data_IF_321587524159
#
_entry.id   IF_321587524159
#
_cell.length_a   1.000
_cell.length_b   1.000
_cell.length_c   1.000
_cell.angle_alpha   90.00
_cell.angle_beta   90.00
_cell.angle_gamma   90.00
#
_symmetry.space_group_name_H-M   'P 1'
#
loop_
_entity.id
_entity.type
_entity.pdbx_description
1 polymer ?
#
# COMPACT_ATOMS: atom_id res chain seq x y z
N UNK A 1 -10.00 4.92 -8.22
CA UNK A 1 -8.48 3.96 -7.97
C UNK A 1 -7.97 4.28 -6.70
N UNK A 2 -7.62 3.17 -5.90
CA UNK A 2 -7.26 3.36 -4.00
C UNK A 2 -5.80 3.45 -4.53
N UNK A 3 -5.09 4.29 -3.77
CA UNK A 3 -3.29 3.79 -4.07
C UNK A 3 -3.22 4.11 -2.78
N UNK A 4 -2.47 3.26 -2.21
CA UNK A 4 -1.51 3.38 -0.51
C UNK A 4 -0.62 4.04 -0.47
N UNK A 5 -0.79 5.21 0.27
CA UNK A 5 0.18 6.37 0.48
C UNK A 5 1.51 5.70 0.68
N UNK A 6 2.45 5.87 -0.25
CA UNK A 6 4.08 6.41 -0.18
C UNK A 6 4.44 7.05 0.98
N UNK A 7 5.57 6.49 1.41
CA UNK A 7 5.75 7.31 2.93
C UNK A 7 6.64 8.39 2.19
N UNK A 8 6.08 9.42 2.34
CA UNK A 8 6.32 10.96 2.25
C UNK A 8 5.28 11.58 1.54
N UNK A 9 3.84 12.15 2.72
CA UNK A 9 3.71 13.58 2.05
C UNK A 9 1.98 13.80 1.46
N UNK A 10 1.68 13.14 1.03
CA UNK A 10 0.55 13.25 0.67
C UNK A 10 -0.33 13.65 1.49
N UNK A 11 -0.68 15.13 0.98
CA UNK A 11 -2.53 15.83 1.41
C UNK A 11 -3.52 15.94 0.78
N UNK A 12 -4.66 16.18 1.65
CA UNK A 12 -6.10 15.99 0.60
C UNK A 12 -5.97 17.92 -0.38
N UNK A 13 -6.23 17.72 -1.56
CA UNK A 13 -6.18 18.33 -2.76
C UNK A 13 -4.48 18.63 -3.22
N UNK A 14 -3.87 18.22 -2.80
CA UNK A 14 -2.61 17.42 -3.26
C UNK A 14 -2.43 17.23 -5.19
N UNK A 15 -2.04 17.32 -5.91
CA UNK A 15 -1.50 16.98 -7.08
C UNK A 15 -0.32 16.11 -7.32
N UNK A 16 -0.98 14.69 -7.87
CA UNK A 16 -0.18 13.43 -7.95
C UNK A 16 0.02 13.33 -9.30
N UNK A 17 0.95 12.76 -9.85
CA UNK A 17 1.51 12.22 -11.32
C UNK A 17 1.74 10.79 -11.48
N UNK A 18 0.47 10.05 -12.11
CA UNK A 18 0.59 8.39 -11.97
C UNK A 18 1.68 8.15 -13.31
N UNK A 19 2.12 8.70 -14.37
CA UNK A 19 2.92 8.25 -15.10
C UNK A 19 4.49 8.42 -14.19
N UNK A 20 4.79 8.93 -13.27
CA UNK A 20 5.63 9.20 -12.61
C UNK A 20 5.77 8.64 -11.07
N UNK A 21 4.64 8.17 -10.68
CA UNK A 21 4.09 8.06 -9.38
C UNK A 21 4.87 8.87 -8.15
N UNK A 22 4.70 9.73 -8.70
CA UNK A 22 5.43 10.97 -7.91
C UNK A 22 4.31 11.99 -7.16
N UNK A 23 4.00 12.30 -6.02
CA UNK A 23 3.66 13.73 -5.45
C UNK A 23 4.54 14.89 -6.19
N UNK A 24 2.99 15.70 -6.55
CA UNK A 24 3.19 17.04 -7.20
C UNK A 24 3.37 17.99 -5.89
N UNK A 25 4.30 18.85 -5.64
CA UNK A 25 4.56 20.43 -5.20
C UNK A 25 3.31 21.03 -5.57
N UNK A 26 1.91 21.03 -5.65
CA UNK A 26 1.09 21.78 -6.97
C UNK A 26 -0.22 21.41 -5.90
N UNK A 27 -0.82 22.59 -5.11
CA UNK A 27 -2.38 22.13 -4.68
C UNK A 27 -3.54 23.07 -6.03
N UNK A 28 -4.46 21.56 -6.31
CA UNK A 28 -5.36 22.50 -7.22
C UNK A 28 -5.98 23.22 -6.79
N UNK A 29 -6.70 22.87 -4.98
CA UNK A 29 -7.65 23.66 -4.51
C UNK A 29 -6.82 24.39 -4.01
N UNK A 30 -7.89 25.20 -3.39
CA UNK A 30 -7.63 26.04 -2.17
C UNK A 30 -7.26 25.75 -1.22
N UNK A 31 -5.97 25.27 -0.40
CA UNK A 31 -5.73 25.37 0.95
C UNK A 31 -6.80 25.17 2.09
N UNK A 32 -6.86 26.51 1.95
CA UNK A 32 -8.19 27.10 3.01
C UNK A 32 -9.05 26.80 2.77
N UNK A 33 -9.81 26.69 1.76
CA UNK A 33 -11.31 26.17 1.37
C UNK A 33 -11.57 24.61 1.28
N UNK A 34 -10.14 24.16 1.48
CA UNK A 34 -10.22 22.50 1.92
C UNK A 34 -10.23 22.25 3.38
N UNK A 35 -9.61 22.93 4.04
CA UNK A 35 -9.48 22.66 5.43
C UNK A 35 -10.18 23.18 6.08
N UNK A 36 -11.09 24.10 5.30
CA UNK A 36 -12.87 24.69 6.21
C UNK A 36 -13.90 24.15 5.86
N UNK A 37 -13.89 22.94 4.49
CA UNK A 37 -15.20 22.28 4.08
C UNK A 37 -14.78 20.70 4.51
N UNK A 38 -13.28 20.30 5.26
CA UNK A 38 -12.75 18.83 5.97
C UNK A 38 -14.20 18.38 6.21
N UNK A 39 -14.57 17.28 5.64
CA UNK A 39 -15.22 16.21 6.35
C UNK A 39 -14.18 15.02 6.80
N UNK A 40 -14.41 14.54 8.17
CA UNK A 40 -13.94 13.63 8.90
C UNK A 40 -14.87 12.66 8.90
N UNK A 41 -14.49 11.55 8.45
CA UNK A 41 -15.58 9.99 9.06
C UNK A 41 -14.51 9.35 9.92
N UNK A 42 -15.07 8.74 11.31
CA UNK A 42 -14.59 7.62 11.40
C UNK A 42 -14.55 6.16 11.56
N UNK A 43 -13.54 5.95 10.91
CA UNK A 43 -13.39 4.10 9.88
C UNK A 43 -12.72 3.26 10.86
N UNK A 44 -12.29 3.11 12.13
CA UNK A 44 -12.16 2.49 12.83
C UNK A 44 -11.94 0.76 12.68
N UNK A 45 -10.71 0.69 12.19
CA UNK A 45 -11.02 -1.09 11.76
C UNK A 45 -9.68 -1.62 12.03
N UNK A 46 -9.00 -2.74 12.39
CA UNK A 46 -8.48 -3.62 12.51
C UNK A 46 -8.58 -4.99 11.80
N UNK A 47 -7.92 -5.23 10.68
CA UNK A 47 -7.90 -6.02 9.89
C UNK A 47 -6.05 -7.35 9.97
N UNK A 48 -5.98 -8.16 10.73
CA UNK A 48 -4.00 -8.94 10.83
C UNK A 48 -4.91 -10.06 9.97
N UNK A 49 -3.77 -10.74 9.11
CA UNK A 49 -4.26 -11.62 8.37
C UNK A 49 -2.62 -12.62 8.23
N UNK A 50 -2.14 -13.53 7.99
CA UNK A 50 -1.46 -14.45 7.19
C UNK A 50 -1.47 -14.77 6.36
N UNK A 51 -0.25 -15.18 5.22
CA UNK A 51 -0.15 -15.98 4.38
C UNK A 51 1.27 -16.54 3.96
N UNK A 52 1.06 -17.81 3.87
CA UNK A 52 2.33 -18.30 3.17
C UNK A 52 2.43 -18.16 1.51
N UNK A 53 3.47 -17.31 1.48
CA UNK A 53 3.54 -17.07 -0.01
C UNK A 53 4.48 -18.03 -0.76
N UNK A 54 4.20 -18.13 -2.08
CA UNK A 54 4.89 -19.18 -2.95
C UNK A 54 5.84 -18.47 -4.28
N UNK A 55 5.27 -17.56 -4.70
CA UNK A 55 5.53 -16.53 -6.33
C UNK A 55 4.92 -15.41 -5.51
N UNK A 56 5.65 -14.04 -6.45
CA UNK A 56 5.31 -13.08 -5.70
C UNK A 56 3.93 -11.83 -6.45
N UNK A 57 3.14 -13.13 -7.30
CA UNK A 57 1.64 -12.80 -7.82
C UNK A 57 0.79 -12.88 -6.44
N UNK A 58 0.89 -13.78 -5.47
CA UNK A 58 -0.16 -14.35 -3.90
C UNK A 58 1.05 -13.34 -3.37
N UNK A 59 1.91 -12.53 -3.15
CA UNK A 59 1.79 -11.00 -2.18
C UNK A 59 1.63 -9.97 -2.72
N UNK A 60 1.26 -10.16 -4.15
CA UNK A 60 0.93 -8.73 -4.52
C UNK A 60 -0.81 -9.03 -4.74
N UNK A 61 -1.28 -10.15 -4.32
CA UNK A 61 -2.76 -10.16 -3.81
C UNK A 61 -3.07 -9.97 -2.38
N UNK A 62 -2.38 -10.59 -1.76
CA UNK A 62 -2.02 -10.86 0.05
C UNK A 62 -2.03 -9.04 0.12
N UNK A 63 -1.16 -8.35 -0.25
CA UNK A 63 -1.30 -7.06 -0.05
C UNK A 63 -2.06 -6.19 -0.33
N UNK A 64 -2.70 -6.68 -1.56
CA UNK A 64 -4.05 -5.66 -2.27
C UNK A 64 -3.33 -4.70 -3.49
N UNK A 65 -2.09 -5.14 -3.45
CA UNK A 65 -1.19 -4.32 -4.33
C UNK A 65 -1.42 -4.01 -5.88
N UNK A 66 -1.36 -2.81 -6.33
CA UNK A 66 -1.96 -2.70 -8.10
C UNK A 66 -0.41 -3.23 -8.58
N UNK A 67 -0.45 -4.78 -9.36
CA UNK A 67 0.08 -5.20 -10.42
C UNK A 67 0.88 -4.41 -10.99
N UNK A 68 1.14 -3.19 -11.67
CA UNK A 68 1.41 -2.60 -12.41
C UNK A 68 2.68 -1.92 -11.58
N UNK A 69 2.15 -0.96 -10.14
CA UNK A 69 3.10 -0.32 -9.23
C UNK A 69 4.06 -1.74 -9.16
N UNK A 70 3.61 -2.70 -8.40
CA UNK A 70 4.69 -3.81 -7.48
C UNK A 70 5.69 -3.91 -8.67
N UNK A 71 5.11 -4.17 -10.12
CA UNK A 71 6.08 -4.73 -11.24
C UNK A 71 6.97 -3.44 -11.55
N UNK A 72 6.48 -2.06 -11.35
CA UNK A 72 7.20 -0.79 -11.51
C UNK A 72 8.35 -0.64 -10.04
N UNK A 73 8.19 -0.60 -8.90
CA UNK A 73 9.35 -0.91 -7.74
C UNK A 73 10.23 -1.83 -7.73
N UNK A 74 9.69 -3.22 -8.79
CA UNK A 74 10.87 -4.25 -9.09
C UNK A 74 12.26 -3.24 -9.61
N UNK A 75 11.38 -2.23 -10.71
CA UNK A 75 12.28 -2.08 -11.70
C UNK A 75 12.85 -0.64 -11.02
N UNK A 76 12.18 0.08 -11.00
CA UNK A 76 12.43 2.14 -10.99
C UNK A 76 12.28 2.20 -9.44
N UNK A 77 12.19 1.09 -8.29
CA UNK A 77 11.88 2.05 -7.14
C UNK A 77 11.35 3.18 -6.73
N UNK A 78 9.99 2.63 -6.62
CA UNK A 78 9.09 4.08 -6.87
C UNK A 78 8.88 4.51 -5.13
N UNK A 79 9.29 3.32 -4.02
CA UNK A 79 8.97 3.74 -3.04
C UNK A 79 8.32 3.68 -2.61
N UNK A 80 7.53 2.30 -3.04
CA UNK A 80 6.20 1.52 -2.50
C UNK A 80 6.44 1.13 -1.06
N UNK A 81 5.29 1.36 0.29
CA UNK A 81 5.29 1.05 1.39
C UNK A 81 5.62 -0.53 1.43
N UNK A 82 6.31 -1.51 1.97
CA UNK A 82 6.74 -2.40 2.33
C UNK A 82 8.03 -2.47 0.39
N UNK A 83 8.64 -1.63 0.66
CA UNK A 83 9.61 -1.96 -0.89
C UNK A 83 10.75 -3.10 -0.62
N UNK A 84 10.87 -2.93 0.67
CA UNK A 84 12.11 -4.54 1.02
C UNK A 84 11.42 -6.51 0.99
N UNK A 85 9.80 -5.94 1.52
CA UNK A 85 9.73 -7.18 1.00
C UNK A 85 8.99 -7.53 0.02
N UNK A 86 8.25 -6.86 -1.09
CA UNK A 86 7.78 -6.69 -2.07
C UNK A 86 9.19 -7.20 -2.83
N UNK A 87 10.38 -6.91 -2.85
CA UNK A 87 11.70 -7.30 -3.60
C UNK A 87 11.57 -8.51 -3.14
N UNK A 88 11.88 -8.73 -2.25
CA UNK A 88 12.72 -9.97 -1.18
C UNK A 88 12.14 -11.23 -2.31
N UNK A 89 10.52 -11.14 -2.17
CA UNK A 89 9.84 -12.02 -3.31
C UNK A 89 10.06 -11.96 -4.71
N UNK A 90 10.57 -11.19 -5.33
CA UNK A 90 10.66 -11.08 -6.36
C UNK A 90 11.88 -11.96 -6.91
N UNK A 91 12.76 -12.00 -6.14
CA UNK A 91 14.46 -12.22 -6.28
C UNK A 91 14.85 -14.04 -5.74
N UNK A 92 13.72 -14.70 -4.86
CA UNK A 92 14.21 -15.61 -4.45
C UNK A 92 13.21 -16.89 -4.34
N UNK A 93 13.84 -18.08 -4.96
CA UNK A 93 13.19 -19.35 -5.67
C UNK A 93 12.99 -20.47 -4.39
N UNK A 94 13.71 -20.43 -3.72
CA UNK A 94 14.35 -20.97 -2.77
C UNK A 94 13.98 -20.89 -1.53
N UNK A 95 13.12 -19.96 -0.81
CA UNK A 95 12.81 -19.35 0.36
C UNK A 95 10.99 -20.57 0.62
N UNK A 96 10.81 -20.84 1.99
CA UNK A 96 9.33 -20.67 2.00
C UNK A 96 9.05 -19.35 2.48
N UNK A 97 7.77 -18.14 2.62
CA UNK A 97 8.37 -16.94 2.64
C UNK A 97 6.35 -16.83 3.63
N UNK A 98 6.24 -16.76 4.66
CA UNK A 98 5.34 -16.21 5.84
C UNK A 98 5.16 -14.86 5.79
N UNK A 99 3.92 -14.40 5.50
CA UNK A 99 3.93 -13.29 5.53
C UNK A 99 3.06 -12.73 6.62
N UNK A 100 3.03 -11.91 7.62
CA UNK A 100 2.10 -11.14 8.34
C UNK A 100 1.45 -9.79 7.58
N UNK A 101 0.09 -9.98 7.65
CA UNK A 101 -0.48 -7.91 7.59
C UNK A 101 -0.91 -7.72 8.42
N UNK A 102 -0.75 -6.59 8.70
CA UNK A 102 -1.65 -5.90 9.69
C UNK A 102 -2.33 -4.90 9.07
N UNK A 103 -3.75 -4.30 9.22
CA UNK A 103 -4.30 -2.78 8.58
C UNK A 103 -4.98 -2.39 9.51
N UNK A 104 -4.56 -1.00 9.85
CA UNK A 104 -5.35 -0.32 10.56
C UNK A 104 -5.93 0.78 9.75
N UNK A 105 -7.18 1.10 9.78
CA UNK A 105 -7.86 2.30 9.51
C UNK A 105 -7.94 3.08 11.06
N UNK A 106 -7.71 4.33 10.96
CA UNK A 106 -8.43 5.42 11.98
C UNK A 106 -9.73 6.13 11.24
N UNK A 107 -9.68 7.05 10.36
CA UNK A 107 -10.31 7.68 9.89
C UNK A 107 -10.62 8.45 8.05
N UNK A 108 -11.32 8.37 7.56
CA UNK A 108 -11.80 9.01 6.33
C UNK A 108 -11.71 10.56 6.35
N UNK A 109 -11.15 11.38 5.43
CA UNK A 109 -10.52 12.48 4.97
C UNK A 109 -11.29 13.11 3.62
N UNK A 110 -12.36 14.04 3.52
CA UNK A 110 -12.69 13.96 2.34
C UNK A 110 -12.98 15.73 1.99
N UNK A 111 -13.21 16.04 1.12
CA UNK A 111 -13.78 17.48 0.94
C UNK A 111 -14.83 17.88 -0.23
N UNK A 112 -16.01 18.52 -0.17
CA UNK A 112 -17.26 18.62 -1.27
C UNK A 112 -16.85 18.87 -2.76
N UNK A 113 -17.90 18.74 -3.40
CA UNK A 113 -16.82 19.16 -4.47
C UNK A 113 -17.00 20.60 -5.24
N UNK A 114 -17.59 21.18 -4.49
CA UNK A 114 -17.96 22.99 -4.59
C UNK A 114 -16.24 23.54 -3.93
N UNK A 115 -15.77 22.82 -3.26
CA UNK A 115 -14.70 23.46 -2.80
C UNK A 115 -13.43 24.12 -4.11
N UNK A 116 -13.11 25.23 -3.86
CA UNK A 116 -12.76 26.00 -4.62
C UNK A 116 -11.18 25.62 -5.09
N UNK A 117 -11.00 25.78 -6.90
CA UNK A 117 -10.01 25.47 -7.25
C UNK A 117 -8.87 26.66 -7.47
N UNK A 118 -7.85 27.03 -7.40
CA UNK A 118 -6.67 28.08 -7.64
C UNK A 118 -7.11 29.11 -9.10
N UNK A 119 -7.13 29.92 -8.68
CA UNK A 119 -7.04 30.80 -10.15
C UNK A 119 -5.83 30.74 -10.86
N UNK A 120 -4.60 30.34 -10.48
CA UNK A 120 -3.62 30.11 -11.17
C UNK A 120 -3.32 28.46 -11.77
N UNK A 121 -4.20 27.49 -10.95
CA UNK A 121 -3.91 26.36 -11.24
C UNK A 121 -3.33 25.91 -13.10
N UNK A 122 -4.22 26.83 -14.11
CA UNK A 122 -4.64 26.21 -15.17
C UNK A 122 -3.39 26.75 -16.13
N UNK A 123 -2.55 28.03 -15.10
CA UNK A 123 -1.46 28.69 -16.00
C UNK A 123 0.13 28.36 -15.22
N UNK A 124 -0.23 27.34 -14.46
CA UNK A 124 1.33 26.40 -14.42
C UNK A 124 1.28 25.44 -15.58
N UNK A 125 2.93 25.15 -15.23
CA UNK A 125 3.36 24.36 -16.36
C UNK A 125 2.20 22.58 -16.31
N UNK A 126 1.78 22.05 -17.18
CA UNK A 126 1.36 21.01 -17.44
C UNK A 126 2.00 19.78 -16.90
N UNK A 127 3.51 19.66 -16.93
CA UNK A 127 4.50 19.00 -15.70
C UNK A 127 4.03 19.25 -14.34
N UNK A 128 3.83 20.07 -13.58
CA UNK A 128 3.50 20.38 -12.22
C UNK A 128 1.76 20.29 -11.69
N UNK A 129 0.93 19.90 -12.81
CA UNK A 129 -0.14 19.96 -12.26
C UNK A 129 -0.47 18.94 -12.03
N UNK A 130 0.32 17.61 -12.63
CA UNK A 130 -0.12 16.13 -12.21
C UNK A 130 -1.05 15.62 -13.61
N UNK A 131 -1.26 14.41 -12.75
CA UNK A 131 -2.45 13.75 -13.65
C UNK A 131 -3.82 13.41 -12.99
N UNK A 132 -3.47 13.52 -11.67
CA UNK A 132 -4.65 13.36 -10.75
C UNK A 132 -4.54 14.46 -9.50
N UNK A 133 -5.50 14.28 -8.50
CA UNK A 133 -5.32 14.86 -7.37
C UNK A 133 -6.21 14.41 -6.01
N UNK A 134 -5.58 14.46 -5.23
CA UNK A 134 -6.38 13.49 -3.83
C UNK A 134 -7.41 14.11 -3.10
N UNK A 135 -8.36 13.52 -3.55
CA UNK A 135 -9.66 13.99 -2.95
C UNK A 135 -10.09 12.83 -1.87
N UNK A 136 -9.90 12.41 -1.44
CA UNK A 136 -10.08 11.55 -0.36
C UNK A 136 -8.99 10.76 0.27
N UNK A 137 -8.59 10.58 2.00
CA UNK A 137 -7.59 9.66 2.24
C UNK A 137 -8.33 9.29 3.24
N UNK A 138 -7.70 7.97 3.36
CA UNK A 138 -8.48 7.24 5.10
C UNK A 138 -6.61 7.19 5.44
N UNK A 139 -6.51 7.88 6.78
CA UNK A 139 -5.68 7.40 7.86
C UNK A 139 -5.29 6.32 8.53
N UNK A 140 -4.39 5.99 9.09
CA UNK A 140 -4.27 4.95 9.81
C UNK A 140 -2.58 4.33 9.53
N UNK A 141 -1.78 3.19 9.71
CA UNK A 141 -1.22 2.49 9.72
C UNK A 141 -1.13 1.34 9.27
N UNK A 142 -0.19 0.52 8.43
CA UNK A 142 0.14 -0.78 7.85
C UNK A 142 1.49 -1.63 8.51
N UNK A 143 1.12 -2.89 8.99
CA UNK A 143 2.76 -3.42 9.35
C UNK A 143 2.40 -4.86 8.77
N UNK A 144 3.60 -4.77 7.90
CA UNK A 144 4.39 -6.18 7.33
C UNK A 144 5.31 -6.68 7.97
N UNK A 145 5.14 -8.23 8.55
CA UNK A 145 6.35 -8.85 8.85
C UNK A 145 6.40 -9.98 7.70
N UNK A 146 7.67 -10.29 7.20
CA UNK A 146 7.83 -11.52 6.37
C UNK A 146 9.10 -11.75 7.13
N UNK A 147 8.35 -13.50 7.40
CA UNK A 147 9.71 -14.58 8.04
C UNK A 147 10.35 -15.65 6.80
N UNK A 148 11.08 -15.42 6.44
CA UNK A 148 11.71 -15.74 5.80
C UNK A 148 12.41 -17.50 6.68
N UNK A 149 11.67 -18.55 5.33
CA UNK A 149 12.33 -19.71 6.39
C UNK A 149 13.09 -20.26 5.22
N UNK A 150 14.09 -20.92 5.18
CA UNK A 150 14.88 -21.39 4.56
C UNK A 150 15.29 -23.09 4.21
N UNK A 151 14.73 -23.88 4.08
CA UNK A 151 15.41 -25.27 4.04
C UNK A 151 16.41 -25.30 3.74
N UNK A 152 17.29 -26.48 5.16
CA UNK A 152 18.75 -27.47 4.71
C UNK A 152 19.22 -27.49 3.44
N UNK A 153 18.10 -28.17 2.80
CA UNK A 153 18.64 -28.14 1.03
C UNK A 153 17.39 -28.09 0.10
N UNK A 154 17.35 -27.59 -0.81
CA UNK A 154 16.18 -27.15 -1.83
C UNK A 154 15.03 -28.13 -1.88
N UNK A 155 15.68 -29.39 -1.53
CA UNK A 155 14.70 -30.35 -2.04
C UNK A 155 13.60 -30.49 -0.90
N UNK A 156 13.55 -29.84 0.11
CA UNK A 156 12.76 -30.55 1.89
C UNK A 156 11.74 -28.80 1.46
N UNK A 157 12.01 -28.49 0.42
CA UNK A 157 11.01 -27.17 0.50
C UNK A 157 9.71 -27.32 0.43
N UNK A 158 9.36 -28.38 -0.06
CA UNK A 158 7.74 -29.04 0.13
C UNK A 158 7.35 -29.25 1.06
N UNK A 159 8.52 -30.32 1.19
CA UNK A 159 8.15 -31.11 2.91
C UNK A 159 7.73 -29.68 4.21
N UNK A 160 9.10 -28.84 3.86
CA UNK A 160 9.05 -28.17 5.29
C UNK A 160 7.32 -27.07 4.71
N UNK A 161 7.00 -26.51 3.53
CA UNK A 161 5.88 -26.01 3.73
C UNK A 161 4.31 -26.87 4.11
N UNK A 162 4.90 -28.30 3.13
CA UNK A 162 4.14 -28.81 4.00
C UNK A 162 3.85 -29.23 5.41
N UNK A 163 4.53 -29.41 5.98
CA UNK A 163 4.59 -29.06 7.83
C UNK A 163 3.60 -27.56 8.39
N UNK A 164 4.61 -26.61 7.85
CA UNK A 164 3.93 -25.75 7.96
C UNK A 164 1.89 -25.44 7.61
N UNK A 165 1.73 -25.55 6.22
CA UNK A 165 0.43 -25.57 6.02
C UNK A 165 -0.33 -26.73 6.98
N UNK A 166 0.36 -28.18 7.40
CA UNK A 166 -0.57 -28.89 8.35
C UNK A 166 -0.48 -28.24 10.13
N UNK A 167 0.18 -27.46 10.14
CA UNK A 167 0.00 -26.62 11.59
C UNK A 167 -0.57 -25.69 11.62
N UNK A 168 -0.43 -24.35 10.48
CA UNK A 168 -0.87 -23.48 10.87
C UNK A 168 -1.96 -22.98 9.67
N UNK A 169 -1.95 -24.10 8.53
CA UNK A 169 -2.25 -23.44 7.45
C UNK A 169 -1.43 -22.75 6.02
N UNK A 170 -2.14 -22.31 5.09
CA UNK A 170 -1.60 -21.48 4.12
C UNK A 170 -1.92 -20.09 4.16
N UNK A 171 -3.33 -19.54 4.59
CA UNK A 171 -3.60 -18.49 5.09
C UNK A 171 -4.49 -18.62 6.18
N UNK A 172 -5.25 -17.15 6.96
CA UNK A 172 -5.89 -16.99 7.72
C UNK A 172 -6.21 -15.48 8.43
N UNK A 173 -7.12 -15.02 9.30
CA UNK A 173 -6.88 -13.93 9.66
C UNK A 173 -6.87 -14.39 11.18
N UNK A 174 -6.04 -13.62 12.03
CA UNK A 174 -5.06 -13.39 13.28
C UNK A 174 -6.48 -12.83 14.09
N UNK A 175 -7.05 -13.47 15.16
CA UNK A 175 -8.28 -12.85 15.87
C UNK A 175 -7.58 -13.39 16.91
N UNK A 176 -8.17 -11.85 17.81
CA UNK A 176 -6.90 -11.35 19.16
C UNK A 176 -7.33 -13.11 20.15
N UNK A 177 -8.46 -14.25 19.77
CA UNK A 177 -8.49 -15.25 20.75
C UNK A 177 -7.38 -16.37 20.35
N UNK A 178 -6.28 -15.77 19.26
CA UNK A 178 -5.00 -16.75 19.20
C UNK A 178 -4.04 -17.10 20.08
N UNK A 179 -4.64 -17.21 21.65
CA UNK A 179 -3.24 -17.42 22.20
C UNK A 179 -4.30 -17.92 23.55
#
# INVERSE_FOLDING_TARGET
MIIQAIVGGLFLGAAFNLNYFSAIPVFIYDSEDVQSKLQVRPEESIVSKFQVINKAADLIDFLELDPALALREKYSSIGLPFQGVIRSVFDRREVIELVLYVKCKMENQTFPSDTKLKSDWQTRPQKYVGTHFVKSMTTGGNLVISYEITPSKPEYRNDVRNIIASHIGNSGIIDENLI
#
